data_IF_463298916693
#
_entry.id   IF_463298916693
#
_cell.length_a   1.000
_cell.length_b   1.000
_cell.length_c   1.000
_cell.angle_alpha   90.00
_cell.angle_beta   90.00
_cell.angle_gamma   90.00
#
_symmetry.space_group_name_H-M   'P 1'
#
loop_
_entity.id
_entity.type
_entity.pdbx_description
1 polymer ?
#
# COMPACT_ATOMS: atom_id res chain seq x y z
N UNK A 1 2.56 -13.21 -8.75
CA UNK A 1 1.01 -13.52 -8.93
C UNK A 1 0.30 -12.34 -9.07
N UNK A 2 -0.28 -11.71 -10.20
CA UNK A 2 -1.11 -10.39 -10.53
C UNK A 2 -2.18 -10.46 -10.32
N UNK A 3 -3.22 -10.19 -9.36
CA UNK A 3 -4.79 -9.82 -9.48
C UNK A 3 -5.07 -8.96 -10.36
N UNK A 4 -5.77 -9.39 -11.39
CA UNK A 4 -6.11 -8.04 -12.47
C UNK A 4 -7.49 -8.02 -11.89
N UNK A 5 -7.71 -6.89 -11.05
CA UNK A 5 -8.99 -5.56 -10.88
C UNK A 5 -8.82 -4.83 -11.70
N UNK A 6 -9.87 -4.52 -12.43
CA UNK A 6 -10.09 -4.04 -13.70
C UNK A 6 -9.60 -2.85 -13.87
N UNK A 7 -8.12 -2.76 -14.22
CA UNK A 7 -8.02 -1.63 -15.47
C UNK A 7 -6.72 -0.14 -14.37
N UNK A 8 -6.54 -0.98 -13.18
CA UNK A 8 -5.11 0.34 -12.09
C UNK A 8 -3.80 -0.36 -12.55
N UNK A 9 -3.13 -0.47 -13.25
CA UNK A 9 -1.87 -0.66 -13.19
C UNK A 9 -1.14 -0.01 -11.65
N UNK A 10 -1.27 -0.86 -10.72
CA UNK A 10 -0.71 -0.53 -9.77
C UNK A 10 0.99 -1.06 -9.31
N UNK A 11 1.59 -0.33 -9.48
CA UNK A 11 3.04 -0.34 -9.10
C UNK A 11 3.80 -0.61 -7.31
N UNK A 12 4.09 -1.11 -7.70
CA UNK A 12 4.97 -2.00 -6.29
C UNK A 12 6.54 -1.75 -6.19
N UNK A 13 6.65 -0.54 -5.81
CA UNK A 13 8.17 -0.67 -5.29
C UNK A 13 8.70 -0.92 -4.05
N UNK A 14 9.60 -1.95 -3.76
CA UNK A 14 10.02 -2.34 -2.69
C UNK A 14 11.50 -1.56 -1.93
N UNK A 15 11.50 -1.26 -1.42
CA UNK A 15 12.77 -0.12 -0.59
C UNK A 15 13.17 -0.81 1.27
N UNK A 16 13.90 -0.49 0.99
CA UNK A 16 14.93 -1.53 2.99
C UNK A 16 15.26 0.34 3.02
N UNK A 17 14.39 0.72 3.59
CA UNK A 17 14.63 2.04 4.64
C UNK A 17 14.55 1.67 6.30
N UNK A 18 15.62 2.53 7.09
CA UNK A 18 15.83 1.89 8.21
C UNK A 18 15.86 0.50 8.56
N UNK A 19 16.30 -0.58 7.62
CA UNK A 19 16.74 -1.53 8.02
C UNK A 19 15.13 -2.43 8.07
N UNK A 20 13.70 -1.59 7.52
CA UNK A 20 12.76 -2.50 7.45
C UNK A 20 12.12 -1.91 6.03
N UNK A 21 11.42 -2.99 5.26
CA UNK A 21 10.96 -3.49 3.96
C UNK A 21 10.02 -2.51 3.67
N UNK A 22 9.87 -1.43 3.08
CA UNK A 22 8.72 -0.62 2.52
C UNK A 22 8.23 -0.87 1.50
N UNK A 23 7.27 -1.33 1.02
CA UNK A 23 6.59 -1.48 -0.40
C UNK A 23 6.00 0.19 -0.39
N UNK A 24 6.19 0.11 -1.61
CA UNK A 24 5.23 1.88 -1.82
C UNK A 24 4.34 0.97 -3.04
N UNK A 25 3.04 1.41 -3.20
CA UNK A 25 2.18 1.75 -4.01
C UNK A 25 1.28 2.90 -4.71
N UNK A 26 2.01 2.53 -5.94
CA UNK A 26 1.56 3.07 -7.13
C UNK A 26 0.50 2.70 -8.28
N UNK A 27 -0.55 4.40 -8.50
CA UNK A 27 -1.40 3.56 -9.57
C UNK A 27 -1.34 4.81 -10.27
N UNK A 28 -0.81 4.59 -11.72
CA UNK A 28 -0.70 5.39 -13.26
C UNK A 28 0.55 6.68 -12.54
N UNK A 29 -0.28 7.26 -11.84
CA UNK A 29 0.46 8.53 -11.66
C UNK A 29 -0.21 9.07 -10.30
N UNK A 30 -0.97 8.49 -9.25
CA UNK A 30 -1.07 8.82 -7.92
C UNK A 30 -0.67 7.52 -7.32
N UNK A 31 0.29 8.25 -5.86
CA UNK A 31 0.35 7.84 -4.76
C UNK A 31 -0.62 6.94 -4.14
N UNK A 32 -1.22 5.58 -4.17
CA UNK A 32 -2.08 4.53 -2.98
C UNK A 32 -1.30 5.28 -2.12
N UNK A 33 -0.29 5.20 -1.65
CA UNK A 33 0.67 4.96 -0.10
C UNK A 33 1.45 4.24 0.32
N UNK A 34 2.19 3.49 1.11
CA UNK A 34 3.38 2.17 1.32
C UNK A 34 2.79 1.67 2.35
N UNK A 35 3.46 0.77 2.46
CA UNK A 35 3.57 -0.82 3.52
C UNK A 35 4.56 -0.53 3.96
N UNK A 36 4.85 -0.72 5.13
CA UNK A 36 5.78 -0.94 6.28
C UNK A 36 5.68 -2.14 6.27
N UNK A 37 6.28 -3.05 6.15
CA UNK A 37 6.79 -4.32 7.30
C UNK A 37 7.65 -3.77 8.38
N UNK A 38 7.10 -4.36 9.67
CA UNK A 38 7.20 -4.38 10.63
C UNK A 38 7.27 -5.63 11.65
N UNK A 39 8.48 -6.29 11.39
CA UNK A 39 8.70 -7.64 11.92
C UNK A 39 7.56 -8.57 11.55
N UNK A 40 6.72 -8.94 12.46
CA UNK A 40 5.09 -9.75 12.72
C UNK A 40 4.00 -8.92 12.29
N UNK A 41 4.19 -7.62 11.98
CA UNK A 41 2.98 -6.75 11.68
C UNK A 41 3.35 -5.71 10.08
N UNK A 42 2.13 -5.18 9.35
CA UNK A 42 2.22 -4.42 8.54
C UNK A 42 1.76 -3.27 8.92
N UNK A 43 2.25 -2.15 8.29
CA UNK A 43 2.07 -0.69 8.53
C UNK A 43 1.20 -0.02 7.60
N UNK A 44 0.20 -0.19 6.87
CA UNK A 44 -0.11 0.74 5.36
C UNK A 44 -0.33 2.32 5.84
N UNK A 45 0.51 2.98 5.07
CA UNK A 45 0.33 4.58 5.40
C UNK A 45 -0.79 4.58 4.12
N UNK A 46 -1.33 5.75 4.36
CA UNK A 46 -1.81 6.19 3.60
C UNK A 46 -1.24 7.77 2.84
N UNK A 47 -1.80 8.18 1.27
CA UNK A 47 -0.95 9.14 0.92
C UNK A 47 -1.19 10.43 2.24
N UNK A 48 -2.30 10.80 2.62
CA UNK A 48 -2.48 11.91 3.33
C UNK A 48 -1.23 11.35 4.73
N UNK A 49 -0.84 10.28 5.12
CA UNK A 49 0.05 10.58 6.16
C UNK A 49 -0.61 9.71 7.24
N UNK A 50 -1.58 9.31 7.03
CA UNK A 50 -2.27 8.33 7.97
C UNK A 50 -1.68 6.95 8.46
N UNK A 51 -1.89 6.04 9.35
CA UNK A 51 -1.12 4.84 9.18
C UNK A 51 -1.88 3.53 9.89
N UNK A 52 -2.07 2.31 9.46
CA UNK A 52 -2.99 1.88 9.64
C UNK A 52 -2.09 0.40 10.05
N UNK A 53 -2.12 -0.43 11.35
CA UNK A 53 -1.68 -0.91 11.64
C UNK A 53 -2.28 -2.20 11.36
N UNK A 54 -1.96 -3.48 10.74
CA UNK A 54 -2.36 -4.69 10.43
C UNK A 54 -1.53 -6.10 10.57
N UNK A 55 -2.14 -6.80 10.68
CA UNK A 55 -1.59 -8.61 10.73
C UNK A 55 -0.89 -8.96 9.47
N UNK A 56 -1.53 -8.72 8.17
CA UNK A 56 -1.39 -9.16 6.98
C UNK A 56 -0.78 -7.65 6.01
N UNK A 57 0.22 -8.03 4.95
CA UNK A 57 0.58 -7.30 3.84
C UNK A 57 -1.10 -7.37 2.99
N UNK A 58 -1.79 -8.03 2.88
CA UNK A 58 -3.02 -8.18 2.07
C UNK A 58 -3.80 -7.20 2.51
N UNK A 59 -4.38 -7.26 4.02
CA UNK A 59 -5.26 -6.21 4.39
C UNK A 59 -4.41 -4.78 4.21
N UNK A 60 -3.14 -4.76 4.00
CA UNK A 60 -2.48 -3.41 4.21
C UNK A 60 -2.90 -2.65 3.07
N UNK A 61 -2.50 -3.87 1.94
CA UNK A 61 -2.87 -3.41 0.14
C UNK A 61 -4.08 -3.22 0.25
N UNK A 62 -5.07 -3.82 0.54
CA UNK A 62 -6.71 -3.68 1.24
C UNK A 62 -6.97 -2.28 1.46
N UNK A 63 -6.57 -1.64 2.27
CA UNK A 63 -6.86 -0.76 3.17
C UNK A 63 -6.65 0.56 2.02
N UNK A 64 -5.15 0.55 1.35
CA UNK A 64 -4.75 1.92 0.47
C UNK A 64 -5.44 1.48 -0.95
N UNK A 65 -5.66 0.64 -1.20
CA UNK A 65 -6.86 0.24 -2.47
C UNK A 65 -8.17 0.80 -2.28
N UNK A 66 -8.83 0.39 -0.97
CA UNK A 66 -10.08 1.26 -0.57
C UNK A 66 -10.04 3.06 -0.67
N UNK A 67 -9.19 3.22 0.36
CA UNK A 67 -9.02 4.45 0.73
C UNK A 67 -8.87 5.03 -0.96
N UNK A 68 -7.67 4.83 -1.50
CA UNK A 68 -8.07 5.32 -3.18
C UNK A 68 -9.54 5.49 -4.37
N UNK A 69 -10.05 4.11 -3.77
CA UNK A 69 -11.60 3.69 -4.34
C UNK A 69 -12.44 4.89 -3.94
N UNK A 70 -12.25 5.63 -2.52
CA UNK A 70 -13.19 6.15 -1.59
C UNK A 70 -12.89 7.70 -2.32
N UNK A 71 -11.93 7.97 -2.62
CA UNK A 71 -11.41 9.44 -2.56
C UNK A 71 -11.43 9.63 -4.12
N UNK A 72 -12.11 8.53 -5.24
CA UNK A 72 -12.21 8.92 -6.87
C UNK A 72 -14.00 9.21 -6.63
N UNK A 73 -14.36 9.23 -5.72
CA UNK A 73 -16.20 9.63 -5.81
C UNK A 73 -16.63 10.71 -6.25
#
# INVERSE_FOLDING_TARGET
>A
MSRKDKNIQITEEEKMVNGQLVTELTAKKSKLGQVIADQDKFIAVLPSGERFNVKTENEALDLLIRDFHLHRG
#
